data_IF_686646567746
#
_entry.id   IF_686646567746
#
_cell.length_a   1.000
_cell.length_b   1.000
_cell.length_c   1.000
_cell.angle_alpha   90.00
_cell.angle_beta   90.00
_cell.angle_gamma   90.00
#
_symmetry.space_group_name_H-M   'P 1'
#
loop_
_entity.id
_entity.type
_entity.pdbx_description
1 polymer ?
#
# COMPACT_ATOMS: atom_id res chain seq x y z
N UNK A 1 -7.36 -0.85 -2.96
CA UNK A 1 -6.37 -0.84 -2.43
C UNK A 1 -6.10 -1.69 -1.37
N UNK A 2 -7.73 -2.11 -0.80
CA UNK A 2 -7.91 -3.16 -0.05
C UNK A 2 -7.43 -4.58 -0.44
N UNK A 3 -7.62 -4.65 -1.86
CA UNK A 3 -7.36 -5.48 -2.62
C UNK A 3 -5.99 -6.39 -3.15
N UNK A 4 -4.75 -5.20 -2.66
CA UNK A 4 -3.55 -5.63 -2.83
C UNK A 4 -2.85 -6.06 -1.52
N UNK A 5 -2.07 -7.10 -2.13
CA UNK A 5 -1.62 -8.40 -1.02
C UNK A 5 -0.70 -8.31 -0.66
N UNK A 6 0.16 -7.78 0.29
CA UNK A 6 1.49 -8.47 0.59
C UNK A 6 1.55 -9.89 0.52
N UNK A 7 2.14 -10.21 -0.76
CA UNK A 7 2.67 -12.08 -1.17
C UNK A 7 3.71 -12.77 -0.43
N UNK A 8 4.56 -11.53 0.91
CA UNK A 8 5.50 -12.51 1.54
C UNK A 8 4.58 -13.12 3.07
N UNK A 9 3.45 -12.01 3.68
CA UNK A 9 2.82 -12.30 4.57
C UNK A 9 1.26 -12.74 4.33
N UNK A 10 0.69 -12.53 3.29
CA UNK A 10 -0.43 -12.93 2.84
C UNK A 10 -1.90 -11.95 3.28
N UNK A 11 -1.24 -10.84 3.95
CA UNK A 11 -2.04 -9.84 4.58
C UNK A 11 -2.15 -8.42 3.60
N UNK A 12 -3.28 -7.51 3.73
CA UNK A 12 -2.99 -6.37 2.64
C UNK A 12 -2.31 -5.05 2.88
N UNK A 13 -1.80 -4.37 2.45
CA UNK A 13 -0.91 -3.29 2.50
C UNK A 13 -1.69 -1.79 3.30
N UNK A 14 -2.79 -1.94 3.44
CA UNK A 14 -3.60 -0.94 4.26
C UNK A 14 -3.51 -1.85 5.76
N UNK A 15 -4.01 -3.03 5.98
CA UNK A 15 -3.94 -3.09 7.17
C UNK A 15 -2.60 -3.46 8.25
N UNK A 16 -1.49 -4.19 7.01
CA UNK A 16 -0.05 -3.97 7.50
C UNK A 16 0.32 -2.66 7.93
N UNK A 17 -0.77 -1.82 7.66
CA UNK A 17 0.13 0.03 7.83
C UNK A 17 1.25 0.56 6.62
N UNK A 18 1.04 -0.14 5.57
CA UNK A 18 2.97 -0.10 4.85
C UNK A 18 2.17 1.36 3.91
N UNK A 19 0.22 1.68 3.91
CA UNK A 19 0.30 3.27 2.99
C UNK A 19 0.07 3.78 4.13
N UNK A 20 0.75 5.04 4.15
CA UNK A 20 1.22 5.81 4.64
C UNK A 20 0.64 7.71 4.97
N UNK A 21 0.22 7.63 3.36
CA UNK A 21 -0.81 8.73 2.95
C UNK A 21 -1.39 8.40 1.93
N UNK A 22 -2.61 8.86 1.05
CA UNK A 22 -3.34 9.28 0.10
C UNK A 22 -3.64 10.26 -0.02
N UNK A 23 -3.42 10.93 -1.11
CA UNK A 23 -4.26 12.17 -1.58
C UNK A 23 -4.46 12.11 -3.23
N UNK A 24 -5.49 12.75 -3.59
CA UNK A 24 -5.78 13.37 -5.07
C UNK A 24 -5.54 14.32 -5.79
N UNK A 25 -4.56 14.20 -6.65
CA UNK A 25 -4.04 15.29 -7.29
C UNK A 25 -4.39 15.49 -8.78
N UNK A 26 -4.76 17.14 -9.19
CA UNK A 26 -4.97 17.03 -10.90
C UNK A 26 -4.03 18.09 -11.69
N UNK A 27 -3.00 16.91 -11.88
CA UNK A 27 -1.99 17.38 -12.54
C UNK A 27 -2.07 17.92 -14.10
N UNK A 28 -3.81 17.68 -14.57
CA UNK A 28 -4.35 18.58 -16.11
C UNK A 28 -5.70 18.72 -15.76
N UNK A 29 -6.45 19.38 -16.53
CA UNK A 29 -7.90 19.15 -16.72
C UNK A 29 -8.64 17.97 -16.88
N UNK A 30 -9.73 18.08 -15.84
CA UNK A 30 -10.25 16.37 -16.14
C UNK A 30 -9.49 15.39 -16.12
N UNK A 31 -8.42 15.38 -15.26
CA UNK A 31 -7.50 14.02 -14.98
C UNK A 31 -7.17 14.00 -13.64
N UNK A 32 -7.69 13.02 -12.94
CA UNK A 32 -7.51 12.84 -11.53
C UNK A 32 -6.70 11.82 -11.27
N UNK A 33 -5.40 11.96 -10.56
CA UNK A 33 -4.52 11.19 -10.37
C UNK A 33 -4.65 11.19 -8.60
N UNK A 34 -4.56 9.85 -8.33
CA UNK A 34 -4.01 9.46 -7.00
C UNK A 34 -2.77 8.96 -6.68
N UNK A 35 -2.21 9.69 -5.38
CA UNK A 35 -1.10 10.07 -4.69
C UNK A 35 -0.26 9.15 -3.91
N UNK A 36 -0.20 8.12 -3.40
CA UNK A 36 0.16 7.41 -2.53
C UNK A 36 1.66 7.21 -2.11
N UNK A 37 1.81 7.56 -0.50
CA UNK A 37 2.95 7.47 0.01
C UNK A 37 3.35 5.69 0.69
N UNK A 38 4.09 4.96 0.10
CA UNK A 38 3.88 3.44 0.75
C UNK A 38 5.44 3.35 1.11
N UNK A 39 5.66 2.33 2.11
CA UNK A 39 6.53 1.94 2.82
C UNK A 39 6.72 0.40 2.06
N UNK A 40 8.27 -0.34 2.44
CA UNK A 40 8.29 -1.74 2.43
C UNK A 40 9.11 -2.12 3.69
N UNK A 41 9.05 -3.18 3.81
CA UNK A 41 9.74 -4.13 5.08
C UNK A 41 11.14 -4.25 4.22
N UNK A 42 11.03 -3.69 3.20
CA UNK A 42 12.74 -4.64 2.81
C UNK A 42 12.60 -3.58 0.83
N UNK A 43 13.37 -2.29 0.83
CA UNK A 43 13.85 -1.08 0.11
C UNK A 43 14.51 -1.89 -1.49
N UNK A 44 14.67 -3.72 -1.30
CA UNK A 44 15.50 -4.31 -1.91
C UNK A 44 14.53 -5.44 -2.69
N UNK A 45 13.01 -5.18 -2.51
CA UNK A 45 12.29 -6.69 -2.56
C UNK A 45 11.74 -6.44 -4.11
N UNK A 46 11.89 -7.41 -4.97
CA UNK A 46 11.50 -7.47 -6.38
C UNK A 46 9.43 -7.28 -6.51
N UNK A 47 9.12 -7.29 -5.37
CA UNK A 47 7.74 -6.60 -4.86
C UNK A 47 7.67 -5.51 -5.15
N UNK A 48 7.91 -4.94 -5.36
CA UNK A 48 7.84 -3.26 -5.44
C UNK A 48 6.69 -2.66 -7.39
N UNK A 49 7.03 -3.36 -8.45
CA UNK A 49 6.94 -3.72 -9.86
C UNK A 49 5.29 -4.28 -9.37
N UNK A 50 5.38 -5.19 -8.59
CA UNK A 50 3.87 -6.35 -8.24
C UNK A 50 3.36 -5.82 -7.85
N UNK A 51 3.57 -4.93 -6.60
CA UNK A 51 2.34 -3.81 -6.16
C UNK A 51 1.82 -2.44 -6.65
N UNK A 52 2.70 -2.07 -7.31
CA UNK A 52 2.88 -1.19 -8.22
C UNK A 52 1.52 -1.53 -9.36
N UNK A 53 1.85 -2.54 -10.37
CA UNK A 53 0.84 -2.98 -10.80
C UNK A 53 -0.83 -3.47 -10.81
N UNK A 54 -0.32 -4.21 -9.21
CA UNK A 54 -1.92 -4.64 -8.56
C UNK A 54 -2.46 -2.92 -8.33
N UNK A 55 -1.74 -2.50 -7.23
CA UNK A 55 -2.62 -0.90 -7.26
C UNK A 55 -2.82 -0.15 -8.24
N UNK A 56 -2.38 0.12 -9.66
CA UNK A 56 -2.68 0.52 -10.58
C UNK A 56 -3.83 -0.27 -10.96
N UNK A 57 -4.18 -1.47 -11.24
CA UNK A 57 -5.11 -1.94 -11.57
C UNK A 57 -6.33 -1.95 -10.41
N UNK A 58 -5.71 -1.87 -9.49
CA UNK A 58 -7.20 -1.59 -8.52
C UNK A 58 -7.86 -0.21 -8.19
N UNK A 59 -7.10 0.77 -8.37
CA UNK A 59 -7.27 2.20 -8.50
C UNK A 59 -7.90 2.53 -9.85
N UNK A 60 -6.70 2.18 -11.00
CA UNK A 60 -7.56 3.06 -12.35
C UNK A 60 -7.68 2.22 -12.92
N UNK A 61 -7.77 1.01 -12.97
CA UNK A 61 -8.82 -0.34 -13.31
C UNK A 61 -10.21 -0.05 -12.66
N UNK A 62 -10.73 0.62 -11.32
CA UNK A 62 -11.33 0.24 -10.50
C UNK A 62 -12.08 1.83 -11.00
N UNK A 63 -11.46 2.61 -11.60
CA UNK A 63 -12.04 4.21 -12.38
C UNK A 63 -12.30 4.72 -11.13
N UNK A 64 -11.23 4.41 -9.81
CA UNK A 64 -11.28 5.74 -9.23
C UNK A 64 -10.18 7.00 -9.25
N UNK A 65 -9.23 6.57 -10.17
CA UNK A 65 -8.30 7.99 -10.57
C UNK A 65 -8.15 7.55 -11.92
N UNK A 66 -7.60 8.20 -12.86
CA UNK A 66 -6.85 7.78 -14.51
C UNK A 66 -5.62 7.64 -14.17
N UNK A 67 -4.95 7.75 -13.52
CA UNK A 67 -3.74 7.74 -13.18
C UNK A 67 -3.34 7.39 -11.05
N UNK A 68 -2.14 6.60 -11.24
CA UNK A 68 -1.56 6.28 -9.61
C UNK A 68 -0.11 6.55 -9.90
N UNK A 69 0.15 7.01 -8.47
CA UNK A 69 1.64 7.82 -8.28
C UNK A 69 2.03 6.97 -7.08
N UNK A 70 2.60 6.07 -7.00
CA UNK A 70 3.02 5.30 -5.72
C UNK A 70 4.66 6.22 -5.43
N UNK A 71 4.71 7.12 -3.93
CA UNK A 71 5.87 7.14 -3.61
C UNK A 71 6.49 6.46 -2.78
N UNK A 72 7.78 5.64 -2.74
CA UNK A 72 8.15 5.09 -1.84
C UNK A 72 9.06 5.79 -0.86
N UNK A 73 8.55 5.67 0.11
CA UNK A 73 8.93 6.62 1.53
C UNK A 73 9.44 5.20 2.61
N UNK A 74 10.14 5.69 3.24
CA UNK A 74 11.45 5.19 4.30
C UNK A 74 11.10 5.67 5.74
N UNK A 75 11.07 6.88 5.75
CA UNK A 75 10.46 8.10 6.89
C UNK A 75 9.34 8.29 6.69
N UNK A 76 8.64 8.14 8.10
CA UNK A 76 9.55 7.30 9.18
C UNK A 76 9.27 6.22 9.03
N UNK A 77 10.49 5.31 10.26
CA UNK A 77 10.29 3.69 9.51
C UNK A 77 9.42 2.68 10.06
N UNK A 78 8.79 1.85 9.19
CA UNK A 78 7.53 1.25 9.58
C UNK A 78 7.94 0.77 11.24
N UNK A 79 6.77 0.22 11.49
CA UNK A 79 6.84 -0.66 12.59
C UNK A 79 5.48 -1.15 12.96
N UNK A 80 5.58 -2.05 14.11
CA UNK A 80 4.48 -2.06 14.10
C UNK A 80 3.44 -1.96 14.91
N UNK A 81 3.10 -0.42 15.43
CA UNK A 81 2.57 0.69 15.47
C UNK A 81 1.32 1.11 14.59
N UNK A 82 1.96 0.88 13.62
CA UNK A 82 1.23 1.41 12.47
C UNK A 82 0.27 0.30 11.82
N UNK A 83 0.22 -0.94 12.58
CA UNK A 83 -0.59 -2.12 11.88
C UNK A 83 -1.50 -1.80 12.58
N UNK A 84 -2.58 -2.20 11.72
CA UNK A 84 -4.63 -1.87 12.18
C UNK A 84 -5.09 -3.00 13.22
N UNK A 85 -5.82 -2.82 14.19
CA UNK A 85 -5.90 -3.91 14.95
C UNK A 85 -6.78 -5.56 14.12
N UNK A 86 -6.77 -5.16 13.27
CA UNK A 86 -7.34 -6.04 11.73
C UNK A 86 -6.12 -6.95 11.66
N UNK A 87 -5.25 -6.53 10.95
CA UNK A 87 -3.72 -6.51 10.66
C UNK A 87 -3.17 -7.44 11.79
N UNK A 88 -3.18 -6.69 13.10
CA UNK A 88 -2.63 -7.84 14.18
C UNK A 88 -3.11 -8.72 14.41
N UNK A 89 -4.27 -9.18 14.45
CA UNK A 89 -5.39 -9.96 14.70
C UNK A 89 -4.57 -11.31 13.55
N UNK A 90 -4.43 -10.55 12.34
CA UNK A 90 -4.06 -11.67 11.13
C UNK A 90 -2.90 -12.11 11.70
N UNK A 91 -2.08 -11.12 11.53
CA UNK A 91 -0.12 -11.46 12.01
C UNK A 91 -0.61 -12.41 13.06
N UNK A 92 -1.38 -12.30 14.63
CA UNK A 92 -1.21 -13.04 15.50
C UNK A 92 -1.54 -14.68 15.10
N UNK A 93 -2.55 -14.67 14.09
CA UNK A 93 -2.93 -16.41 13.32
C UNK A 93 -2.02 -17.13 12.72
N UNK A 94 -1.24 -15.98 11.97
CA UNK A 94 0.16 -16.66 11.56
C UNK A 94 1.41 -16.94 12.71
N UNK A 95 0.94 -16.93 13.94
CA UNK A 95 2.31 -16.99 14.89
C UNK A 95 3.19 -15.64 15.73
N UNK A 96 3.32 -14.60 14.51
CA UNK A 96 3.42 -13.85 14.61
C UNK A 96 3.80 -12.57 16.22
N UNK A 97 4.49 -12.66 16.64
CA UNK A 97 4.41 -11.61 18.70
C UNK A 97 4.25 -10.27 18.15
N UNK A 98 2.77 -9.79 17.67
CA UNK A 98 2.68 -8.37 17.43
C UNK A 98 1.91 -7.87 18.27
#
# INVERSE_FOLDING_TARGET
MRDVIDPELGINVVDLGLVYDIWMDRPAEGVKRAVVNMTLTSPACPLTDMLEDQSEAAVVGGGAADELQINWVWMPPWGPHMITEEGREQLRALGFSV
#
